data_IF_864325701044
#
_entry.id   IF_864325701044
#
_cell.length_a   1.000
_cell.length_b   1.000
_cell.length_c   1.000
_cell.angle_alpha   90.00
_cell.angle_beta   90.00
_cell.angle_gamma   90.00
#
_symmetry.space_group_name_H-M   'P 1'
#
loop_
_entity.id
_entity.type
_entity.pdbx_description
1 polymer ?
#
# COMPACT_ATOMS: atom_id res chain seq x y z
N UNK A 1 -3.78 -9.87 19.12
CA UNK A 1 -5.25 -9.93 19.28
C UNK A 1 -5.98 -9.68 17.65
N UNK A 2 -7.37 -11.05 17.57
CA UNK A 2 -7.82 -10.50 16.25
C UNK A 2 -8.74 -9.61 16.73
N UNK A 3 -8.79 -8.13 15.46
CA UNK A 3 -9.76 -6.75 15.53
C UNK A 3 -11.01 -7.68 15.38
N UNK A 4 -11.33 -8.45 15.38
CA UNK A 4 -12.90 -8.96 15.24
C UNK A 4 -13.39 -9.59 17.04
N UNK A 5 -12.10 -9.94 17.48
CA UNK A 5 -12.58 -10.58 18.71
C UNK A 5 -12.10 -9.16 19.81
N UNK A 6 -11.75 -8.40 19.57
CA UNK A 6 -12.08 -6.86 20.34
C UNK A 6 -12.95 -6.32 20.34
N UNK A 7 -13.58 -6.03 19.10
CA UNK A 7 -15.06 -5.24 18.37
C UNK A 7 -15.94 -5.98 19.31
N UNK A 8 -16.04 -7.49 19.31
CA UNK A 8 -17.54 -8.32 19.88
C UNK A 8 -17.28 -7.61 21.29
N UNK A 9 -16.17 -7.55 21.75
CA UNK A 9 -16.27 -7.24 23.51
C UNK A 9 -16.82 -5.86 24.03
N UNK A 10 -16.78 -4.85 22.95
CA UNK A 10 -17.02 -3.30 23.57
C UNK A 10 -18.11 -2.74 21.98
N UNK A 11 -18.65 -3.45 21.41
CA UNK A 11 -19.77 -3.31 20.55
C UNK A 11 -20.99 -3.79 20.77
N UNK A 12 -21.91 -2.70 21.12
CA UNK A 12 -23.28 -3.41 21.11
C UNK A 12 -24.34 -2.86 20.02
N UNK A 13 -24.75 -3.66 19.53
CA UNK A 13 -25.71 -2.93 18.24
C UNK A 13 -27.03 -2.32 18.49
N UNK A 14 -27.56 -1.26 18.38
CA UNK A 14 -28.81 -0.80 18.68
C UNK A 14 -29.63 -1.71 18.81
N UNK A 15 -29.92 -2.46 17.95
CA UNK A 15 -30.92 -3.73 18.20
C UNK A 15 -31.10 -5.37 18.92
N UNK A 16 -29.79 -4.98 19.22
CA UNK A 16 -29.33 -6.32 20.50
C UNK A 16 -29.26 -7.52 19.73
N UNK A 17 -29.21 -7.66 18.81
CA UNK A 17 -29.37 -9.04 18.32
C UNK A 17 -28.62 -9.56 17.08
N UNK A 18 -27.76 -8.50 16.72
CA UNK A 18 -26.62 -8.84 15.58
C UNK A 18 -25.16 -8.80 16.31
N UNK A 19 -24.97 -10.75 15.99
CA UNK A 19 -23.18 -10.65 16.18
C UNK A 19 -21.89 -10.27 15.44
N UNK A 20 -21.09 -8.73 15.82
CA UNK A 20 -20.35 -8.37 15.02
C UNK A 20 -20.08 -9.17 14.11
N UNK A 21 -18.68 -10.57 14.61
CA UNK A 21 -18.34 -11.69 14.24
C UNK A 21 -19.05 -12.03 13.04
N UNK A 22 -20.08 -12.10 12.82
CA UNK A 22 -21.06 -12.94 12.01
C UNK A 22 -21.33 -12.01 10.47
N UNK A 23 -21.33 -10.95 10.59
CA UNK A 23 -22.06 -10.05 9.63
C UNK A 23 -21.08 -9.97 8.24
N UNK A 24 -21.68 -9.76 7.18
CA UNK A 24 -20.96 -9.79 5.76
C UNK A 24 -19.41 -8.69 5.99
N UNK A 25 -18.21 -9.34 5.49
CA UNK A 25 -17.29 -8.58 5.01
C UNK A 25 -17.94 -6.40 4.29
N UNK A 26 -17.03 -5.54 4.44
CA UNK A 26 -17.43 -4.36 4.09
C UNK A 26 -18.94 -3.81 4.06
N UNK A 27 -19.05 -4.20 5.58
CA UNK A 27 -20.80 -3.30 6.07
C UNK A 27 -20.43 -2.41 7.14
N UNK A 28 -21.77 -1.75 7.18
CA UNK A 28 -21.31 -0.28 7.93
C UNK A 28 -22.45 -0.68 9.14
N UNK A 29 -22.16 -0.78 10.66
CA UNK A 29 -22.89 -1.27 11.52
C UNK A 29 -23.28 0.47 12.55
N UNK A 30 -24.84 -0.15 13.09
CA UNK A 30 -25.05 1.46 13.89
C UNK A 30 -25.00 1.07 15.14
N UNK A 31 -24.33 1.45 16.21
CA UNK A 31 -24.48 0.86 17.46
C UNK A 31 -23.59 1.83 18.36
N UNK A 32 -23.32 0.96 19.71
CA UNK A 32 -22.74 1.68 21.00
C UNK A 32 -21.60 1.02 21.05
N UNK A 33 -19.82 1.69 21.45
CA UNK A 33 -18.75 1.23 22.13
C UNK A 33 -19.21 1.27 23.57
N UNK A 34 -18.75 0.22 24.93
CA UNK A 34 -18.69 0.11 26.38
C UNK A 34 -17.60 -0.13 26.65
N UNK A 35 -17.95 0.54 27.39
CA UNK A 35 -16.18 -0.07 28.55
C UNK A 35 -17.13 -0.55 29.92
N UNK A 36 -17.22 -2.11 29.63
CA UNK A 36 -17.82 -2.99 30.58
C UNK A 36 -19.59 -2.60 30.25
N UNK A 37 -19.76 -1.57 31.84
CA UNK A 37 -21.27 -1.25 31.41
C UNK A 37 -21.74 0.23 31.37
N UNK A 38 -20.44 0.58 31.22
CA UNK A 38 -20.58 2.24 30.69
C UNK A 38 -20.31 2.31 28.98
N UNK A 39 -21.36 3.08 29.36
CA UNK A 39 -21.64 3.46 27.56
C UNK A 39 -20.41 4.92 27.52
N UNK A 40 -19.74 4.45 26.03
CA UNK A 40 -18.81 5.93 25.70
C UNK A 40 -19.09 6.58 24.87
N UNK A 41 -19.85 5.60 23.72
CA UNK A 41 -20.26 6.74 22.69
C UNK A 41 -20.96 5.77 21.24
N UNK A 42 -21.77 6.35 20.94
CA UNK A 42 -22.81 5.85 19.90
C UNK A 42 -21.93 6.05 18.46
N UNK A 43 -21.78 4.88 18.31
CA UNK A 43 -20.81 4.95 16.58
C UNK A 43 -21.50 4.00 15.77
N UNK A 44 -20.68 4.14 14.34
CA UNK A 44 -20.87 3.46 13.21
C UNK A 44 -19.38 2.39 13.11
N UNK A 45 -19.80 1.50 13.01
CA UNK A 45 -18.58 0.62 12.67
C UNK A 45 -18.57 -0.50 11.45
N UNK A 46 -17.49 -0.20 10.81
CA UNK A 46 -17.26 -0.84 9.19
C UNK A 46 -16.37 -2.41 9.90
N UNK A 47 -16.93 -3.26 9.18
CA UNK A 47 -16.35 -4.39 9.12
C UNK A 47 -15.71 -4.94 7.85
N UNK A 48 -14.42 -4.99 8.02
CA UNK A 48 -13.66 -5.75 6.66
C UNK A 48 -13.06 -7.19 7.06
N UNK A 49 -13.22 -7.98 6.62
CA UNK A 49 -12.77 -9.30 6.42
C UNK A 49 -11.75 -9.91 5.67
N UNK A 50 -10.82 -10.31 6.19
CA UNK A 50 -9.56 -10.72 5.01
C UNK A 50 -9.78 -11.20 3.98
N UNK A 51 -9.36 -11.75 2.65
CA UNK A 51 -8.08 -10.76 2.33
C UNK A 51 -8.47 -9.18 1.88
N UNK A 52 -9.47 -9.18 1.53
CA UNK A 52 -9.51 -7.82 0.39
C UNK A 52 -9.91 -6.28 1.93
N UNK A 53 -8.64 -6.39 2.12
CA UNK A 53 -8.49 -5.16 3.45
C UNK A 53 -7.27 -4.52 2.87
N UNK A 54 -6.84 -3.42 3.57
CA UNK A 54 -5.96 -2.56 3.40
C UNK A 54 -4.43 -3.55 3.61
N UNK A 55 -4.44 -4.06 4.91
CA UNK A 55 -3.59 -5.37 5.33
C UNK A 55 -3.09 -6.29 4.92
N UNK A 56 -4.06 -6.93 4.18
CA UNK A 56 -4.69 -8.14 3.84
C UNK A 56 -5.52 -8.84 5.53
N UNK A 57 -5.67 -8.45 6.56
CA UNK A 57 -5.83 -8.59 7.41
C UNK A 57 -7.36 -8.33 8.13
N UNK A 58 -8.40 -9.45 9.08
CA UNK A 58 -9.34 -8.63 9.36
C UNK A 58 -9.45 -7.13 10.44
N UNK A 59 -9.90 -6.05 9.33
CA UNK A 59 -10.06 -4.80 9.93
C UNK A 59 -11.31 -4.20 10.37
N UNK A 60 -11.33 -3.24 11.75
CA UNK A 60 -12.29 -2.71 11.97
C UNK A 60 -12.02 -1.61 11.85
N UNK A 61 -12.97 -0.44 11.56
CA UNK A 61 -12.60 0.57 11.46
C UNK A 61 -14.21 1.43 12.71
N UNK A 62 -14.20 2.22 13.45
CA UNK A 62 -14.49 2.81 14.19
C UNK A 62 -14.87 4.23 14.53
N UNK A 63 -16.07 4.65 13.96
CA UNK A 63 -16.34 6.12 13.57
C UNK A 63 -17.23 6.75 14.50
N UNK A 64 -16.33 7.22 15.10
CA UNK A 64 -16.80 8.02 16.65
C UNK A 64 -17.13 9.62 16.23
N UNK A 65 -17.46 10.13 17.56
CA UNK A 65 -17.52 11.65 17.84
C UNK A 65 -16.29 12.43 17.74
N UNK A 66 -16.08 13.79 17.01
CA UNK A 66 -15.04 14.03 16.89
C UNK A 66 -14.82 15.15 17.75
N UNK A 67 -14.92 14.61 19.29
CA UNK A 67 -14.70 15.17 20.07
C UNK A 67 -12.94 14.88 20.73
N UNK A 68 -12.11 15.09 21.57
CA UNK A 68 -10.66 14.86 21.60
C UNK A 68 -11.22 13.70 22.70
N UNK A 69 -11.47 14.20 23.60
CA UNK A 69 -12.22 13.29 24.64
C UNK A 69 -12.99 12.12 24.32
N UNK A 70 -13.70 12.20 23.88
CA UNK A 70 -14.97 11.30 23.29
C UNK A 70 -13.72 9.72 22.29
N UNK A 71 -12.90 10.72 21.49
CA UNK A 71 -12.09 9.48 20.51
C UNK A 71 -10.43 8.95 21.68
N UNK A 72 -10.71 9.79 22.65
CA UNK A 72 -9.33 9.28 23.52
C UNK A 72 -10.13 8.27 24.55
N UNK A 73 -11.25 8.18 24.89
CA UNK A 73 -12.13 7.10 25.81
C UNK A 73 -12.36 5.89 24.80
N UNK A 74 -12.73 6.17 23.66
CA UNK A 74 -12.71 5.22 22.48
C UNK A 74 -11.71 4.53 22.53
N UNK A 75 -10.88 5.05 21.96
CA UNK A 75 -9.20 4.33 22.00
C UNK A 75 -8.71 3.57 23.12
N UNK A 76 -8.89 4.38 24.32
CA UNK A 76 -8.59 3.80 25.47
C UNK A 76 -9.43 2.36 26.09
N UNK A 77 -10.31 2.52 25.08
CA UNK A 77 -11.29 1.01 25.71
C UNK A 77 -10.89 0.23 24.97
N UNK A 78 -10.66 0.24 23.64
CA UNK A 78 -10.27 -0.76 22.32
C UNK A 78 -8.94 -1.14 22.76
N UNK A 79 -7.74 -0.53 23.44
CA UNK A 79 -6.54 -0.74 24.08
C UNK A 79 -6.31 -1.72 25.04
N UNK A 80 -7.59 -1.31 26.10
CA UNK A 80 -8.06 -2.26 27.62
C UNK A 80 -8.48 -3.92 27.23
N UNK A 81 -9.09 -3.91 25.82
CA UNK A 81 -9.60 -4.88 25.52
C UNK A 81 -9.29 -5.83 24.31
N UNK A 82 -7.66 -5.80 24.38
CA UNK A 82 -6.31 -6.08 23.55
C UNK A 82 -5.73 -5.77 22.44
N UNK A 83 -6.26 -4.88 21.99
CA UNK A 83 -5.70 -3.78 20.91
C UNK A 83 -3.90 -3.34 21.37
N UNK A 84 -3.25 -3.18 20.67
CA UNK A 84 -2.04 -1.98 20.78
C UNK A 84 -1.84 -0.87 19.73
N UNK A 85 -0.73 0.06 20.48
CA UNK A 85 -1.23 1.21 19.65
C UNK A 85 -0.15 0.91 18.55
N UNK A 86 -0.19 1.16 16.76
CA UNK A 86 -0.01 0.80 16.16
C UNK A 86 1.66 1.56 15.74
N UNK A 87 2.92 1.17 15.41
CA UNK A 87 4.19 1.76 15.01
C UNK A 87 3.56 2.78 13.77
N UNK A 88 4.63 4.07 13.43
CA UNK A 88 4.36 4.61 12.29
C UNK A 88 4.79 3.56 11.24
N UNK A 89 4.04 3.24 9.72
CA UNK A 89 4.05 2.57 9.03
C UNK A 89 3.74 1.80 9.11
N UNK A 90 2.94 0.79 10.05
CA UNK A 90 2.92 -0.44 10.48
C UNK A 90 1.88 -1.16 9.78
N UNK A 91 0.69 -0.09 9.44
CA UNK A 91 -0.31 -0.94 8.84
C UNK A 91 0.37 -1.15 7.07
N UNK A 92 1.04 -0.48 6.13
CA UNK A 92 1.54 -0.38 4.84
C UNK A 92 2.95 -1.58 5.09
N UNK A 93 3.74 -1.93 6.38
CA UNK A 93 4.56 -2.88 6.52
C UNK A 93 3.28 -4.53 6.49
N UNK A 94 2.50 -4.12 7.22
CA UNK A 94 1.73 -5.16 7.22
C UNK A 94 1.40 -5.88 5.89
N UNK A 95 0.70 -4.97 5.31
CA UNK A 95 0.15 -4.80 3.69
C UNK A 95 1.53 -5.02 3.13
N UNK A 96 2.64 -5.27 3.02
CA UNK A 96 3.49 -5.43 2.61
C UNK A 96 4.09 -7.15 2.59
N UNK A 97 3.96 -7.35 4.16
CA UNK A 97 4.31 -8.53 4.44
C UNK A 97 3.58 -9.73 3.74
N UNK A 98 2.50 -9.22 3.97
CA UNK A 98 1.15 -10.07 3.51
C UNK A 98 0.95 -10.33 1.66
N UNK A 99 1.60 -9.67 1.33
CA UNK A 99 1.98 -9.63 -0.37
C UNK A 99 0.97 -9.00 -0.61
N UNK A 100 0.22 -7.91 -0.24
CA UNK A 100 -1.17 -7.21 -0.61
C UNK A 100 -0.12 -6.13 -1.73
N UNK A 101 0.91 -5.21 -1.52
CA UNK A 101 1.71 -4.76 -2.03
C UNK A 101 3.28 -4.97 -1.92
N UNK A 102 4.18 -4.73 -3.30
CA UNK A 102 5.31 -4.25 -3.02
C UNK A 102 6.06 -3.31 -2.73
N UNK A 103 7.15 -3.90 -2.38
CA UNK A 103 8.18 -2.62 -1.92
C UNK A 103 8.26 -1.12 -2.66
N UNK A 104 7.81 -1.18 -3.43
CA UNK A 104 7.90 0.45 -4.34
C UNK A 104 6.78 0.77 -4.39
N UNK A 105 5.20 0.37 -4.17
CA UNK A 105 3.90 0.75 -3.47
C UNK A 105 4.22 1.05 -2.29
N UNK A 106 4.45 0.40 -0.98
CA UNK A 106 5.13 0.98 0.55
C UNK A 106 5.66 1.70 0.17
N UNK A 107 6.91 2.31 -0.16
CA UNK A 107 7.36 3.73 -0.59
C UNK A 107 6.38 4.72 -1.01
N UNK A 108 5.57 4.61 -2.03
CA UNK A 108 4.49 5.41 -2.57
C UNK A 108 3.69 6.20 -1.58
N UNK A 109 3.41 5.05 -0.95
CA UNK A 109 2.30 5.33 0.66
C UNK A 109 3.26 6.71 1.18
N UNK A 110 4.26 6.66 1.23
CA UNK A 110 4.63 7.97 2.18
C UNK A 110 4.59 8.97 1.35
N UNK A 111 5.21 8.64 0.03
CA UNK A 111 5.22 10.25 -1.42
C UNK A 111 3.64 10.85 -1.66
N UNK A 112 3.13 9.71 -1.41
CA UNK A 112 1.47 10.19 -1.43
C UNK A 112 1.07 11.33 -0.59
N UNK A 113 1.83 10.88 0.53
CA UNK A 113 1.00 11.56 2.50
C UNK A 113 2.17 12.78 2.30
N UNK A 114 3.04 12.90 1.76
CA UNK A 114 4.62 13.85 1.53
C UNK A 114 4.45 14.53 0.09
N UNK A 115 3.22 14.53 -0.38
CA UNK A 115 3.49 15.05 -1.74
C UNK A 115 2.90 16.25 -1.59
N UNK A 116 3.63 17.40 -2.13
CA UNK A 116 3.42 19.05 -2.16
C UNK A 116 3.53 20.01 -3.18
N UNK A 117 2.64 19.12 -4.01
CA UNK A 117 2.43 19.56 -5.95
C UNK A 117 1.61 18.70 -6.17
N UNK A 118 1.12 19.06 -7.29
CA UNK A 118 0.01 18.10 -8.25
C UNK A 118 0.68 16.82 -9.11
N UNK A 119 2.14 17.55 -9.12
CA UNK A 119 2.98 16.56 -10.51
C UNK A 119 3.31 15.75 -8.97
N UNK A 120 4.00 15.65 -7.77
CA UNK A 120 4.48 14.70 -7.07
C UNK A 120 3.06 13.80 -6.74
N UNK A 121 2.41 14.45 -6.06
CA UNK A 121 1.15 13.07 -6.10
C UNK A 121 0.45 12.67 -6.92
N UNK A 122 0.63 12.95 -8.60
CA UNK A 122 0.09 12.03 -9.33
C UNK A 122 1.00 10.72 -9.63
N UNK A 123 2.63 11.08 -9.60
CA UNK A 123 3.55 10.54 -9.86
C UNK A 123 3.94 9.42 -9.01
N UNK A 124 3.41 9.42 -7.29
CA UNK A 124 3.55 8.85 -6.62
C UNK A 124 1.90 7.77 -6.78
N UNK A 125 1.11 8.51 -7.04
CA UNK A 125 -0.47 7.31 -7.19
C UNK A 125 0.08 6.62 -8.14
N UNK A 126 0.91 6.79 -9.24
CA UNK A 126 0.83 5.88 -10.58
C UNK A 126 1.99 4.72 -10.08
N UNK A 127 2.83 5.11 -9.16
CA UNK A 127 3.61 3.86 -8.50
C UNK A 127 3.28 3.33 -7.75
N UNK A 128 1.89 3.64 -6.66
CA UNK A 128 1.27 3.24 -6.01
C UNK A 128 0.04 2.02 -6.64
N UNK A 129 0.27 2.44 -7.80
CA UNK A 129 -0.76 1.70 -8.87
C UNK A 129 -0.07 0.55 -9.17
N UNK A 130 1.40 0.31 -8.62
CA UNK A 130 1.79 -0.42 -9.17
C UNK A 130 2.84 -0.30 -10.79
N UNK A 131 3.09 1.04 -11.49
CA UNK A 131 3.80 1.02 -12.65
C UNK A 131 5.19 0.51 -12.74
N UNK A 132 5.56 0.65 -11.75
CA UNK A 132 7.46 0.47 -11.60
C UNK A 132 7.16 -1.29 -11.59
N UNK A 133 6.54 -1.72 -10.96
CA UNK A 133 5.92 -3.06 -10.99
C UNK A 133 5.86 -3.71 -12.40
N UNK A 134 4.95 -3.20 -12.75
CA UNK A 134 4.47 -3.74 -13.85
C UNK A 134 5.69 -3.82 -15.03
N UNK A 135 6.41 -2.44 -15.03
CA UNK A 135 7.72 -2.38 -15.92
C UNK A 135 8.33 -3.29 -15.67
N UNK A 136 8.51 -4.00 -14.62
CA UNK A 136 9.93 -5.06 -14.13
C UNK A 136 9.37 -6.24 -14.26
N UNK A 137 8.40 -6.39 -14.12
CA UNK A 137 7.44 -7.96 -14.46
C UNK A 137 7.60 -7.88 -16.04
N UNK A 138 6.97 -6.57 -16.69
CA UNK A 138 7.09 -7.36 -18.22
C UNK A 138 8.93 -7.14 -18.87
N UNK A 139 9.86 -7.01 -18.34
CA UNK A 139 11.33 -7.07 -18.89
C UNK A 139 11.16 -8.35 -18.03
N UNK A 140 11.13 -8.76 -17.18
CA UNK A 140 11.31 -10.12 -16.39
C UNK A 140 10.87 -10.94 -17.80
N UNK A 141 9.60 -11.20 -17.61
CA UNK A 141 8.74 -12.58 -18.51
C UNK A 141 9.24 -12.36 -19.95
N UNK A 142 9.52 -11.04 -20.49
CA UNK A 142 10.42 -11.11 -21.77
C UNK A 142 11.97 -12.13 -21.46
N UNK A 143 12.97 -11.38 -20.81
CA UNK A 143 13.84 -12.29 -20.43
C UNK A 143 13.66 -13.92 -20.33
N UNK A 144 12.46 -14.22 -19.06
CA UNK A 144 12.50 -15.65 -18.86
C UNK A 144 12.23 -16.46 -20.31
N UNK A 145 11.37 -15.98 -21.03
CA UNK A 145 10.71 -16.13 -22.52
C UNK A 145 12.02 -16.63 -23.12
N UNK A 146 12.97 -15.37 -23.42
CA UNK A 146 14.28 -16.15 -24.38
C UNK A 146 15.33 -17.21 -23.63
N UNK A 147 15.14 -16.88 -21.94
CA UNK A 147 15.56 -18.12 -21.54
C UNK A 147 15.51 -19.44 -21.69
N UNK A 148 14.00 -19.88 -21.67
CA UNK A 148 13.12 -20.62 -22.10
C UNK A 148 13.31 -21.73 -23.32
N UNK A 149 13.53 -20.39 -24.16
CA UNK A 149 13.85 -20.57 -25.95
C UNK A 149 15.22 -21.32 -25.85
N UNK A 150 16.59 -20.57 -25.42
CA UNK A 150 17.59 -21.27 -25.83
C UNK A 150 17.55 -22.20 -24.99
N UNK A 151 17.38 -22.87 -23.55
CA UNK A 151 16.98 -24.06 -23.18
C UNK A 151 16.16 -25.10 -23.45
N UNK A 152 15.07 -24.91 -24.05
CA UNK A 152 14.74 -25.82 -25.46
C UNK A 152 15.35 -26.13 -26.60
N UNK A 153 15.68 -25.13 -27.39
CA UNK A 153 17.11 -25.47 -28.22
C UNK A 153 18.34 -26.42 -27.78
N UNK A 154 18.84 -26.11 -26.67
CA UNK A 154 19.85 -27.00 -26.30
C UNK A 154 19.56 -28.52 -25.92
N UNK A 155 17.84 -28.96 -25.50
CA UNK A 155 17.77 -29.66 -25.32
C UNK A 155 16.67 -30.53 -26.59
N UNK A 156 16.64 -29.65 -27.41
CA UNK A 156 16.46 -30.53 -28.57
C UNK A 156 16.76 -29.84 -29.87
N UNK A 157 17.89 -30.02 -30.33
CA UNK A 157 18.64 -28.65 -31.65
C UNK A 157 18.57 -29.73 -32.48
N UNK A 158 17.04 -30.52 -33.10
CA UNK A 158 17.18 -30.99 -34.58
C UNK A 158 16.03 -30.59 -34.97
N UNK A 159 15.07 -30.05 -33.64
CA UNK A 159 13.70 -29.54 -34.25
C UNK A 159 13.94 -27.89 -33.90
N UNK A 160 14.51 -27.48 -32.72
CA UNK A 160 14.62 -25.92 -32.70
C UNK A 160 16.19 -25.30 -33.14
N UNK A 161 16.10 -24.38 -33.84
CA UNK A 161 17.02 -23.68 -34.75
C UNK A 161 17.36 -22.18 -33.46
N UNK A 162 18.73 -22.39 -33.40
CA UNK A 162 19.12 -20.86 -32.90
C UNK A 162 19.72 -19.70 -34.02
N UNK A 163 19.48 -20.14 -35.42
CA UNK A 163 20.04 -19.41 -36.59
C UNK A 163 19.25 -17.88 -36.42
N UNK A 164 20.03 -17.07 -36.31
CA UNK A 164 19.79 -15.59 -36.81
C UNK A 164 19.26 -14.98 -35.13
N UNK A 165 19.06 -16.56 -34.41
CA UNK A 165 18.68 -16.09 -32.67
C UNK A 165 19.39 -14.78 -32.33
N UNK A 166 20.95 -15.18 -31.88
CA UNK A 166 21.82 -14.41 -31.49
C UNK A 166 21.18 -12.46 -31.66
N UNK A 167 21.08 -12.34 -32.83
CA UNK A 167 20.80 -10.76 -33.52
C UNK A 167 19.36 -10.68 -32.79
N UNK A 168 18.49 -11.56 -33.04
CA UNK A 168 17.40 -11.23 -32.49
C UNK A 168 17.26 -11.04 -31.07
N UNK A 169 17.56 -11.76 -29.74
CA UNK A 169 18.17 -11.63 -28.32
C UNK A 169 18.80 -10.54 -28.14
N UNK A 170 20.27 -9.98 -29.11
CA UNK A 170 20.74 -8.75 -28.97
C UNK A 170 19.63 -7.44 -29.11
N UNK A 171 18.89 -7.60 -29.91
CA UNK A 171 17.66 -6.51 -30.25
C UNK A 171 16.94 -6.30 -28.90
N UNK A 172 16.23 -6.98 -28.46
CA UNK A 172 15.64 -7.49 -27.42
C UNK A 172 16.21 -6.65 -25.63
N UNK A 173 17.26 -7.54 -25.47
CA UNK A 173 18.34 -7.08 -24.79
C UNK A 173 18.56 -5.33 -24.49
N UNK A 174 18.92 -4.97 -26.23
CA UNK A 174 19.08 -3.26 -26.20
C UNK A 174 17.79 -2.74 -25.67
N UNK A 175 15.99 -3.22 -26.26
CA UNK A 175 15.37 -2.47 -25.72
C UNK A 175 14.90 -2.44 -24.82
N UNK A 176 15.06 -3.63 -24.03
CA UNK A 176 14.84 -3.62 -22.52
C UNK A 176 16.10 -2.55 -21.58
N UNK A 177 16.94 -2.78 -22.15
CA UNK A 177 18.30 -1.88 -21.51
C UNK A 177 17.77 -0.07 -21.68
N UNK A 178 17.38 0.06 -22.92
CA UNK A 178 17.09 1.31 -22.88
C UNK A 178 15.57 1.67 -22.13
N UNK A 179 14.24 1.06 -21.95
CA UNK A 179 13.89 0.70 -20.64
C UNK A 179 13.70 0.88 -19.29
N UNK A 180 15.01 0.06 -19.00
CA UNK A 180 15.74 0.15 -17.66
C UNK A 180 16.37 1.71 -17.50
N UNK A 181 17.02 2.28 -18.57
CA UNK A 181 17.83 3.65 -18.78
C UNK A 181 16.63 5.03 -18.23
N UNK A 182 15.26 4.27 -19.39
CA UNK A 182 14.43 5.53 -19.06
C UNK A 182 13.60 5.36 -17.65
N UNK A 183 13.58 4.45 -17.11
CA UNK A 183 13.16 4.17 -15.21
C UNK A 183 14.04 4.95 -14.29
N UNK A 184 15.61 4.51 -14.81
CA UNK A 184 16.38 5.24 -14.29
C UNK A 184 16.46 6.63 -14.23
N UNK A 185 16.37 7.52 -15.23
CA UNK A 185 16.15 9.17 -15.78
C UNK A 185 15.25 9.50 -14.67
N UNK A 186 13.99 8.78 -15.05
CA UNK A 186 12.39 9.67 -14.56
C UNK A 186 12.86 9.30 -13.04
N UNK A 187 13.28 8.56 -12.58
CA UNK A 187 13.71 8.39 -10.74
C UNK A 187 14.50 9.67 -10.65
N UNK A 188 15.37 9.77 -11.36
CA UNK A 188 15.94 11.40 -10.58
C UNK A 188 15.46 12.52 -10.76
N UNK A 189 14.35 12.92 -12.12
CA UNK A 189 13.73 13.74 -12.11
C UNK A 189 12.18 13.83 -11.61
N UNK A 190 12.37 12.76 -10.68
CA UNK A 190 11.41 12.33 -9.76
C UNK A 190 11.28 13.00 -8.57
N UNK A 191 12.40 12.54 -8.19
CA UNK A 191 12.76 13.19 -7.04
C UNK A 191 13.53 15.12 -7.06
N UNK A 192 13.73 15.40 -7.68
CA UNK A 192 13.51 16.80 -8.03
C UNK A 192 12.61 17.30 -7.86
N UNK A 193 11.64 16.67 -8.64
CA UNK A 193 9.91 17.43 -8.76
C UNK A 193 9.79 17.15 -7.20
N UNK A 194 9.45 16.09 -6.22
CA UNK A 194 8.93 15.73 -5.30
C UNK A 194 10.04 16.53 -4.04
N UNK A 195 11.55 16.72 -3.89
CA UNK A 195 11.69 17.62 -3.05
C UNK A 195 12.08 18.97 -3.30
N UNK A 196 11.83 19.41 -4.31
CA UNK A 196 12.13 20.44 -4.56
C UNK A 196 13.66 21.34 -4.85
N UNK A 197 13.84 22.45 -5.05
CA UNK A 197 15.28 22.98 -5.25
C UNK A 197 15.51 23.90 -4.51
N UNK A 198 16.67 23.70 -3.36
CA UNK A 198 16.75 24.54 -2.41
C UNK A 198 17.58 25.67 -2.96
N UNK A 199 17.20 26.93 -2.97
CA UNK A 199 17.36 28.02 -3.52
C UNK A 199 18.26 29.42 -2.46
N UNK A 200 19.13 30.06 -2.63
CA UNK A 200 19.57 30.78 -1.85
C UNK A 200 19.57 32.37 -2.76
N UNK A 201 18.85 33.00 -2.15
CA UNK A 201 18.92 34.23 -2.71
C UNK A 201 19.34 35.30 -2.13
N UNK A 202 20.59 35.58 -2.61
CA UNK A 202 21.40 36.22 -1.36
C UNK A 202 21.14 38.05 -1.79
N UNK A 203 21.01 38.42 -0.53
CA UNK A 203 20.80 39.78 -0.44
C UNK A 203 21.58 40.99 0.13
N UNK A 204 22.05 42.10 -0.26
CA UNK A 204 23.00 43.12 0.73
C UNK A 204 22.22 43.68 1.73
N UNK A 205 22.70 43.38 2.86
CA UNK A 205 21.62 44.21 3.97
C UNK A 205 21.75 45.88 3.79
N UNK A 206 22.11 46.54 2.93
CA UNK A 206 22.14 47.64 2.80
C UNK A 206 20.27 48.05 2.04
N UNK A 207 19.51 47.34 2.47
CA UNK A 207 18.41 47.51 1.71
C UNK A 207 17.19 47.34 2.88
N UNK A 208 17.53 46.44 3.94
CA UNK A 208 16.72 45.99 4.82
C UNK A 208 16.17 47.32 5.58
#
# INVERSE_FOLDING_TARGET
ENAMDVISRIYRSKGGKKKIKEVPTHTIHYGYIYDGEELIDEVLVMIMHAPRTFTGEDTVEIDCHGGVYAMQRVLDTVLKNGAEIAEPGEFTKRAFLNGRMDLSQAEAVMDVIQAKNEYALRSSMDQLRGSVQKAIRDIREKLIYHIAYIESALDDPEHISLDGYPQELLEVVDNEQKEVKRLLKTSSDGKMIQEGIQTVIPVSYTHL
#
